data_IF_428158849983
#
_entry.id   IF_428158849983
#
_cell.length_a   1.000
_cell.length_b   1.000
_cell.length_c   1.000
_cell.angle_alpha   90.00
_cell.angle_beta   90.00
_cell.angle_gamma   90.00
#
_symmetry.space_group_name_H-M   'P 1'
#
loop_
_entity.id
_entity.type
_entity.pdbx_description
1 polymer ?
#
# COMPACT_ATOMS: atom_id res chain seq x y z
N UNK A 1 47.08 -16.96 -3.41
CA UNK A 1 47.34 -17.83 -1.95
C UNK A 1 47.45 -16.42 -1.06
N UNK A 2 46.15 -16.17 -0.55
CA UNK A 2 46.57 -15.77 0.85
C UNK A 2 46.81 -16.16 2.18
N UNK A 3 47.91 -15.89 2.86
CA UNK A 3 48.18 -16.10 3.94
C UNK A 3 47.81 -16.29 4.96
N UNK A 4 47.94 -17.22 5.98
CA UNK A 4 46.48 -17.45 6.97
C UNK A 4 46.88 -16.62 7.79
N UNK A 5 48.11 -15.81 8.40
CA UNK A 5 48.36 -14.70 8.98
C UNK A 5 47.73 -13.35 8.60
N UNK A 6 47.78 -13.01 7.27
CA UNK A 6 47.08 -12.06 6.82
C UNK A 6 45.70 -12.30 7.30
N UNK A 7 44.89 -13.40 6.79
CA UNK A 7 43.65 -13.40 6.81
C UNK A 7 43.08 -13.46 8.69
N UNK A 8 44.14 -13.94 9.54
CA UNK A 8 44.07 -14.12 10.72
C UNK A 8 44.33 -12.62 12.25
N UNK A 9 45.19 -11.71 10.97
CA UNK A 9 45.11 -10.22 11.61
C UNK A 9 44.31 -9.76 10.67
N UNK A 10 43.62 -9.70 9.81
CA UNK A 10 42.14 -9.01 9.45
C UNK A 10 40.91 -9.11 10.46
N UNK A 11 41.03 -10.41 10.44
CA UNK A 11 39.82 -10.96 11.42
C UNK A 11 39.99 -10.48 12.71
N UNK A 12 41.14 -10.55 13.28
CA UNK A 12 41.28 -9.69 15.22
C UNK A 12 40.73 -7.81 14.74
N UNK A 13 41.19 -7.68 13.86
CA UNK A 13 41.36 -5.76 13.21
C UNK A 13 39.38 -5.85 13.45
N UNK A 14 38.92 -6.91 12.29
CA UNK A 14 37.28 -6.73 12.76
C UNK A 14 36.46 -7.22 13.83
N UNK A 15 37.05 -8.01 14.68
CA UNK A 15 36.26 -8.35 15.95
C UNK A 15 36.91 -6.81 16.99
N UNK A 16 37.62 -6.15 17.09
CA UNK A 16 38.31 -4.75 17.58
C UNK A 16 37.65 -3.27 16.78
N UNK A 17 36.91 -3.65 15.81
CA UNK A 17 36.56 -2.43 14.69
C UNK A 17 37.38 -1.94 14.20
N UNK A 18 38.52 -1.99 14.04
CA UNK A 18 40.00 -1.73 13.24
C UNK A 18 40.08 -1.52 11.72
N UNK A 19 40.42 -0.90 10.90
CA UNK A 19 40.68 -1.10 9.72
C UNK A 19 41.18 -1.97 9.47
N UNK A 20 40.53 -3.15 8.44
CA UNK A 20 41.24 -4.39 8.06
C UNK A 20 42.49 -4.32 6.60
N UNK A 21 43.20 -4.96 6.62
CA UNK A 21 44.24 -4.87 5.44
C UNK A 21 43.43 -5.64 4.31
N UNK A 22 42.52 -6.62 4.69
CA UNK A 22 41.78 -7.10 3.50
C UNK A 22 40.55 -7.29 3.45
N UNK A 23 39.65 -6.34 2.25
CA UNK A 23 38.82 -6.83 1.82
C UNK A 23 37.74 -7.97 2.14
N UNK A 24 36.41 -7.52 2.93
CA UNK A 24 35.51 -8.46 3.82
C UNK A 24 35.08 -9.30 2.45
N UNK A 25 34.82 -9.39 1.47
CA UNK A 25 34.80 -10.17 0.61
C UNK A 25 35.68 -11.44 0.48
N UNK A 26 37.11 -11.13 0.40
CA UNK A 26 37.97 -11.69 0.34
C UNK A 26 37.85 -13.09 1.72
N UNK A 27 37.93 -12.18 2.99
CA UNK A 27 38.07 -13.02 4.59
C UNK A 27 36.84 -13.53 4.38
N UNK A 28 35.38 -13.88 3.94
CA UNK A 28 34.71 -14.56 4.04
C UNK A 28 34.75 -15.49 3.33
N UNK A 29 35.41 -15.55 1.93
CA UNK A 29 35.63 -16.46 1.13
C UNK A 29 36.57 -17.72 1.74
N UNK A 30 37.55 -16.83 1.87
CA UNK A 30 38.46 -17.63 2.73
C UNK A 30 38.62 -18.48 4.19
N UNK A 31 37.41 -17.85 4.90
CA UNK A 31 36.30 -18.73 6.23
C UNK A 31 35.57 -19.58 5.34
N UNK A 32 34.86 -19.62 4.48
CA UNK A 32 34.24 -20.64 4.13
C UNK A 32 34.89 -22.20 3.64
N UNK A 33 36.22 -21.61 2.89
CA UNK A 33 37.15 -23.20 2.85
C UNK A 33 37.81 -23.59 4.21
N UNK A 34 38.29 -22.38 4.70
CA UNK A 34 39.50 -22.80 5.39
C UNK A 34 38.92 -23.13 7.02
N UNK A 35 38.94 -24.45 7.68
CA UNK A 35 38.90 -24.95 8.90
C UNK A 35 39.92 -24.01 9.78
N UNK A 36 41.34 -24.25 9.24
CA UNK A 36 41.93 -23.34 10.76
C UNK A 36 41.67 -21.89 10.99
N UNK A 37 41.37 -21.00 9.75
CA UNK A 37 40.75 -19.61 10.44
C UNK A 37 39.69 -19.82 10.97
N UNK A 38 38.27 -20.88 10.41
CA UNK A 38 37.10 -20.58 10.85
C UNK A 38 37.42 -20.73 13.05
N UNK A 39 38.38 -21.77 13.10
CA UNK A 39 38.77 -22.18 14.46
C UNK A 39 39.43 -20.89 15.40
N UNK A 40 40.48 -19.96 14.74
CA UNK A 40 40.48 -18.91 15.62
C UNK A 40 39.75 -17.99 15.49
N UNK A 41 38.59 -17.62 14.57
CA UNK A 41 37.80 -16.58 15.05
C UNK A 41 36.92 -17.28 16.07
N UNK A 42 36.46 -18.42 16.03
CA UNK A 42 35.80 -18.74 16.87
C UNK A 42 36.39 -18.90 18.65
N UNK A 43 37.54 -19.14 18.82
CA UNK A 43 38.64 -19.08 19.61
C UNK A 43 38.76 -17.68 20.10
N UNK A 44 38.83 -16.47 19.03
CA UNK A 44 38.95 -14.75 19.35
C UNK A 44 37.89 -14.46 19.81
N UNK A 45 36.76 -14.68 19.13
CA UNK A 45 34.94 -14.14 19.76
C UNK A 45 34.95 -15.38 21.27
N UNK A 46 35.12 -16.18 21.87
CA UNK A 46 35.19 -17.00 22.85
C UNK A 46 35.95 -16.64 23.99
N UNK A 47 37.47 -15.60 23.41
CA UNK A 47 38.61 -14.87 24.45
C UNK A 47 37.63 -13.68 24.45
N UNK A 48 36.97 -12.88 23.06
CA UNK A 48 36.33 -11.53 23.92
C UNK A 48 35.02 -11.35 24.29
N UNK A 49 34.38 -12.93 24.39
CA UNK A 49 32.87 -12.82 25.38
C UNK A 49 33.49 -13.38 26.75
N UNK A 50 34.73 -14.02 27.32
CA UNK A 50 35.00 -14.00 28.23
C UNK A 50 35.69 -12.71 28.82
N UNK A 51 36.34 -11.94 28.53
CA UNK A 51 36.73 -10.89 28.79
C UNK A 51 35.47 -9.69 28.91
N UNK A 52 34.32 -10.00 27.89
CA UNK A 52 33.61 -8.94 28.20
C UNK A 52 32.99 -9.01 29.92
N UNK A 53 32.84 -10.06 30.09
CA UNK A 53 32.42 -10.16 31.80
C UNK A 53 33.37 -9.58 32.75
N UNK A 54 34.61 -9.83 32.89
CA UNK A 54 35.05 -9.05 33.34
C UNK A 54 35.14 -7.67 33.70
N UNK A 55 33.94 -7.04 33.73
CA UNK A 55 33.75 -5.69 33.94
C UNK A 55 33.37 -5.87 35.59
N UNK A 56 34.39 -4.98 36.29
CA UNK A 56 34.21 -5.06 37.48
C UNK A 56 32.42 -4.56 38.22
N UNK A 57 32.47 -5.62 39.53
CA UNK A 57 31.12 -5.45 40.10
C UNK A 57 31.22 -3.99 40.78
N UNK A 58 32.14 -2.94 41.07
CA UNK A 58 32.23 -1.79 41.25
C UNK A 58 32.89 -0.84 40.36
N UNK A 59 33.30 -1.26 39.23
CA UNK A 59 33.69 -0.65 38.13
C UNK A 59 32.00 0.47 37.30
N UNK A 60 32.21 1.80 37.05
CA UNK A 60 31.44 2.52 37.00
C UNK A 60 30.63 2.36 35.70
N UNK A 61 31.11 1.63 34.48
CA UNK A 61 30.71 1.35 33.26
C UNK A 61 29.42 0.30 32.94
N UNK A 62 29.05 -0.12 33.91
CA UNK A 62 27.14 -1.07 34.21
C UNK A 62 26.40 -0.08 33.37
N UNK A 63 25.88 0.01 32.61
CA UNK A 63 24.80 0.92 31.67
C UNK A 63 23.72 0.96 32.49
N UNK A 64 23.30 2.64 33.10
CA UNK A 64 22.20 2.76 33.20
C UNK A 64 20.61 2.23 33.42
N UNK A 65 20.44 1.52 34.12
CA UNK A 65 18.81 0.34 33.57
C UNK A 65 18.10 1.15 33.09
N UNK A 66 17.47 2.22 32.66
CA UNK A 66 17.20 3.04 32.19
C UNK A 66 17.40 3.60 30.60
N UNK A 67 18.52 3.00 30.27
CA UNK A 67 18.89 3.31 28.58
C UNK A 67 17.73 2.52 28.15
N UNK A 68 17.49 1.31 28.43
CA UNK A 68 16.30 0.90 27.74
C UNK A 68 14.95 1.65 27.01
N UNK A 69 14.72 2.04 28.36
CA UNK A 69 13.73 3.31 28.26
C UNK A 69 14.06 4.23 27.53
N UNK A 70 15.03 4.96 27.68
CA UNK A 70 15.99 6.14 26.92
C UNK A 70 16.07 5.70 25.31
N UNK A 71 16.45 4.77 25.03
CA UNK A 71 16.38 3.80 23.43
C UNK A 71 15.16 4.17 22.87
N UNK A 72 14.11 2.77 23.79
CA UNK A 72 13.13 2.86 23.43
C UNK A 72 12.03 4.02 23.34
N UNK A 73 12.29 5.10 24.10
CA UNK A 73 12.13 6.32 23.92
C UNK A 73 12.30 7.45 22.55
N UNK A 74 13.77 6.81 22.38
CA UNK A 74 13.69 7.52 21.06
C UNK A 74 13.87 7.24 19.80
N UNK A 75 14.00 5.78 20.29
CA UNK A 75 13.22 5.27 18.40
C UNK A 75 11.07 4.93 18.22
N UNK A 76 10.77 5.52 19.30
CA UNK A 76 9.20 4.99 19.34
C UNK A 76 8.40 6.59 18.65
N UNK A 77 9.77 7.88 18.67
CA UNK A 77 8.55 8.88 18.13
C UNK A 77 8.22 8.86 16.23
N UNK A 78 9.60 8.47 15.79
CA UNK A 78 9.88 7.97 14.66
C UNK A 78 8.39 6.79 14.10
N UNK A 79 8.71 6.03 15.04
CA UNK A 79 7.75 4.69 14.59
C UNK A 79 6.02 5.36 14.91
N UNK A 80 5.83 5.74 15.55
CA UNK A 80 4.82 6.40 16.01
C UNK A 80 3.84 7.37 15.19
N UNK A 81 5.08 8.44 14.80
CA UNK A 81 4.85 9.22 13.44
C UNK A 81 4.12 8.27 12.11
N UNK A 82 5.29 7.70 11.26
CA UNK A 82 4.45 6.89 10.75
C UNK A 82 3.71 5.93 10.74
N UNK A 83 2.75 5.43 12.02
CA UNK A 83 1.85 4.49 12.30
C UNK A 83 0.93 5.43 12.24
N UNK A 84 0.83 6.78 12.80
CA UNK A 84 -0.48 7.85 13.08
C UNK A 84 -0.49 8.42 11.83
N UNK A 85 0.59 8.74 10.73
CA UNK A 85 -0.03 9.20 9.56
C UNK A 85 -0.27 8.08 8.63
N UNK A 86 0.10 6.64 8.86
CA UNK A 86 -0.76 5.36 8.25
C UNK A 86 -2.20 5.33 8.53
N UNK A 87 -1.95 5.46 10.43
CA UNK A 87 -3.80 5.41 10.64
C UNK A 87 -4.30 6.32 9.93
N UNK A 88 -4.54 8.01 10.29
CA UNK A 88 -5.04 9.17 9.36
C UNK A 88 -5.51 9.29 8.27
N UNK A 89 -4.65 8.52 7.52
CA UNK A 89 -4.45 7.98 5.88
C UNK A 89 -5.60 7.32 5.71
N UNK A 90 -5.68 5.90 6.42
CA UNK A 90 -6.56 4.78 6.45
C UNK A 90 -8.15 5.40 6.82
N UNK A 91 -7.94 6.53 7.68
CA UNK A 91 -9.12 6.91 8.18
C UNK A 91 -9.72 8.01 7.34
N UNK A 92 -8.79 8.94 7.08
CA UNK A 92 -9.59 10.07 5.42
C UNK A 92 -9.70 9.26 4.68
N UNK A 93 -9.25 8.12 4.10
CA UNK A 93 -9.61 7.51 3.15
C UNK A 93 -10.47 6.56 3.10
N UNK A 94 -11.10 5.97 4.32
CA UNK A 94 -12.25 5.43 4.74
C UNK A 94 -13.94 6.63 4.79
N UNK A 95 -13.51 7.69 5.12
CA UNK A 95 -14.21 8.94 4.89
C UNK A 95 -14.82 9.13 3.29
N UNK A 96 -13.68 9.49 2.77
CA UNK A 96 -13.68 9.61 1.40
C UNK A 96 -14.50 8.79 0.46
N UNK A 97 -14.21 7.11 0.84
CA UNK A 97 -14.93 5.64 -0.04
C UNK A 97 -16.54 6.16 0.69
N UNK A 98 -16.75 6.15 1.53
CA UNK A 98 -18.02 6.64 2.09
C UNK A 98 -19.05 7.58 1.80
N UNK A 99 -18.51 9.13 1.46
CA UNK A 99 -18.71 10.02 1.00
C UNK A 99 -19.41 9.92 -0.38
N UNK A 100 -18.15 8.92 -0.89
CA UNK A 100 -18.42 8.43 -2.32
C UNK A 100 -19.61 7.56 -2.68
N UNK A 101 -19.69 7.04 -2.18
CA UNK A 101 -20.85 5.67 -1.74
C UNK A 101 -21.84 6.78 -1.65
N UNK A 102 -21.98 7.26 -0.83
CA UNK A 102 -23.07 8.50 -0.99
C UNK A 102 -23.61 8.88 -2.38
N UNK A 103 -22.45 9.54 -2.97
CA UNK A 103 -22.90 10.16 -4.04
C UNK A 103 -23.65 9.37 -4.97
N UNK A 104 -22.58 8.24 -5.24
CA UNK A 104 -23.64 7.03 -5.72
C UNK A 104 -24.71 6.85 -6.03
N UNK A 105 -25.26 6.68 -4.35
CA UNK A 105 -26.16 6.33 -4.20
C UNK A 105 -27.61 7.45 -3.91
N UNK A 106 -26.71 8.55 -4.24
CA UNK A 106 -27.90 9.36 -4.22
C UNK A 106 -28.23 9.90 -5.55
N UNK A 107 -27.41 9.45 -6.16
CA UNK A 107 -27.60 9.94 -8.10
C UNK A 107 -28.34 8.47 -8.70
N UNK A 108 -28.10 7.16 -8.17
CA UNK A 108 -28.91 5.92 -8.43
C UNK A 108 -29.92 6.20 -8.34
N UNK A 109 -30.42 6.84 -6.98
CA UNK A 109 -31.81 7.09 -6.73
C UNK A 109 -32.45 7.93 -7.90
N UNK A 110 -31.91 9.38 -8.19
CA UNK A 110 -32.50 10.21 -9.38
C UNK A 110 -32.36 9.46 -10.28
N UNK A 111 -31.88 8.66 -10.71
CA UNK A 111 -32.18 7.60 -12.07
C UNK A 111 -33.64 7.24 -12.11
N UNK A 112 -33.42 6.33 -10.84
CA UNK A 112 -35.01 5.63 -10.55
C UNK A 112 -36.34 6.38 -10.44
N UNK A 113 -36.10 8.07 -9.97
CA UNK A 113 -37.03 8.79 -10.15
C UNK A 113 -37.28 9.35 -11.26
N UNK A 114 -36.06 9.09 -12.22
CA UNK A 114 -36.27 9.86 -13.83
C UNK A 114 -36.75 8.64 -14.29
N UNK A 115 -37.00 7.23 -14.16
CA UNK A 115 -37.32 6.09 -14.58
C UNK A 115 -38.94 5.85 -14.58
N UNK A 116 -39.51 5.86 -13.50
CA UNK A 116 -40.51 6.73 -12.67
C UNK A 116 -41.10 7.06 -13.81
N UNK A 117 -40.85 8.31 -14.15
CA UNK A 117 -41.54 9.46 -14.96
C UNK A 117 -42.01 9.03 -16.37
N UNK A 118 -41.03 7.85 -16.94
CA UNK A 118 -40.96 7.75 -18.40
C UNK A 118 -41.92 6.25 -18.18
N UNK A 119 -42.86 5.79 -17.10
CA UNK A 119 -43.21 4.81 -17.37
C UNK A 119 -44.54 4.79 -16.45
N UNK A 120 -45.69 5.86 -16.72
CA UNK A 120 -46.47 6.34 -15.68
C UNK A 120 -47.53 5.29 -16.19
N UNK A 121 -47.98 4.81 -15.26
CA UNK A 121 -48.96 3.88 -15.43
C UNK A 121 -50.20 4.41 -14.96
N UNK A 122 -51.34 4.71 -15.95
CA UNK A 122 -52.74 5.04 -15.29
C UNK A 122 -53.76 4.24 -14.35
N UNK A 123 -54.36 4.91 -13.86
CA UNK A 123 -55.54 4.50 -12.76
C UNK A 123 -56.04 2.80 -13.16
N UNK A 124 -56.38 2.79 -14.12
CA UNK A 124 -56.45 1.66 -15.54
C UNK A 124 -55.71 0.37 -15.42
N UNK A 125 -54.15 0.56 -14.92
CA UNK A 125 -53.27 -0.24 -15.15
C UNK A 125 -52.42 -0.15 -16.76
N UNK A 126 -53.16 0.84 -17.79
CA UNK A 126 -52.46 0.73 -18.82
C UNK A 126 -51.34 1.88 -18.97
N UNK A 127 -50.23 1.44 -19.83
CA UNK A 127 -49.34 2.27 -20.03
C UNK A 127 -49.62 3.18 -20.94
N UNK A 128 -49.41 4.58 -20.63
CA UNK A 128 -50.00 5.85 -21.46
C UNK A 128 -49.30 5.21 -22.81
N UNK A 129 -49.52 5.55 -24.29
CA UNK A 129 -49.18 5.83 -25.29
C UNK A 129 -47.53 6.55 -25.43
N UNK A 130 -47.45 7.48 -24.59
CA UNK A 130 -46.23 8.41 -24.94
C UNK A 130 -45.38 7.77 -23.86
N UNK A 131 -45.10 6.43 -23.45
CA UNK A 131 -44.35 6.19 -22.49
C UNK A 131 -43.31 5.37 -22.99
N UNK A 132 -41.80 5.60 -22.80
CA UNK A 132 -41.15 4.79 -23.42
C UNK A 132 -40.04 3.71 -21.99
N UNK A 133 -40.59 2.48 -22.11
CA UNK A 133 -39.81 1.75 -21.62
C UNK A 133 -38.72 0.89 -21.89
N UNK A 134 -38.53 1.15 -22.57
CA UNK A 134 -36.63 1.21 -23.42
C UNK A 134 -35.94 2.16 -22.42
N UNK A 135 -36.13 3.22 -22.90
CA UNK A 135 -35.30 3.87 -22.03
C UNK A 135 -35.59 3.67 -20.26
N UNK A 136 -37.09 4.34 -19.71
CA UNK A 136 -36.53 3.11 -18.14
C UNK A 136 -36.19 2.50 -17.94
N UNK A 137 -36.31 1.30 -18.44
CA UNK A 137 -34.92 0.06 -18.58
C UNK A 137 -33.75 0.43 -18.06
N UNK A 138 -33.34 1.08 -19.54
CA UNK A 138 -31.50 1.71 -19.17
C UNK A 138 -31.05 2.24 -18.17
N UNK A 139 -32.42 3.57 -17.49
CA UNK A 139 -31.90 4.21 -16.47
C UNK A 139 -32.14 3.10 -14.37
N UNK A 140 -33.06 1.86 -14.39
CA UNK A 140 -33.16 1.18 -14.05
C UNK A 140 -31.86 0.04 -13.68
N UNK A 141 -31.33 -0.63 -15.16
CA UNK A 141 -29.79 -0.81 -14.88
C UNK A 141 -29.05 -0.09 -14.52
N UNK A 142 -28.67 1.08 -15.20
CA UNK A 142 -27.50 2.19 -14.58
C UNK A 142 -27.79 2.52 -13.12
N UNK A 143 -28.82 2.82 -12.73
CA UNK A 143 -29.38 2.51 -10.57
C UNK A 143 -28.56 1.65 -10.57
N UNK A 144 -28.70 0.78 -11.02
CA UNK A 144 -28.58 -1.04 -10.41
C UNK A 144 -27.09 -0.80 -10.36
N UNK A 145 -26.56 -0.82 -11.34
CA UNK A 145 -24.90 -0.43 -11.65
C UNK A 145 -24.25 0.37 -10.42
N UNK A 146 -24.68 2.12 -10.28
CA UNK A 146 -24.40 2.89 -9.42
C UNK A 146 -24.44 1.94 -7.87
N UNK A 147 -25.33 1.45 -7.36
CA UNK A 147 -25.80 0.97 -6.07
C UNK A 147 -25.06 -0.22 -6.14
N UNK A 148 -24.44 -1.23 -7.30
CA UNK A 148 -23.66 -1.95 -7.33
C UNK A 148 -22.02 -1.23 -6.89
N UNK A 149 -21.80 -0.06 -7.43
CA UNK A 149 -20.27 0.27 -7.24
C UNK A 149 -20.72 1.41 -5.47
N UNK A 150 -21.80 1.52 -5.22
CA UNK A 150 -21.17 1.75 -3.93
C UNK A 150 -21.49 1.01 -2.63
N UNK A 151 -22.02 -0.48 -3.19
CA UNK A 151 -22.03 -1.10 -2.18
C UNK A 151 -20.58 -1.90 -2.08
N UNK A 152 -19.56 -1.83 -3.60
CA UNK A 152 -18.25 -2.05 -3.68
C UNK A 152 -17.60 -0.99 -2.50
N UNK A 153 -17.66 -0.11 -2.53
CA UNK A 153 -17.01 1.09 -1.91
C UNK A 153 -17.30 0.93 -0.25
N UNK A 154 -18.39 0.74 -0.08
CA UNK A 154 -19.07 0.56 1.63
C UNK A 154 -18.44 -0.72 1.92
N UNK A 155 -17.92 -1.62 1.28
CA UNK A 155 -17.58 -3.19 1.74
C UNK A 155 -15.63 -2.59 1.83
N UNK A 156 -15.53 -2.18 1.11
CA UNK A 156 -14.00 -1.41 0.65
C UNK A 156 -13.33 -0.77 1.83
N UNK A 157 -14.52 0.13 2.23
CA UNK A 157 -14.15 0.89 3.20
C UNK A 157 -14.65 0.03 5.21
N UNK A 158 -15.08 -0.70 4.82
CA UNK A 158 -15.14 -1.70 5.64
C UNK A 158 -14.25 -2.73 5.80
N UNK A 159 -13.53 -3.45 4.88
CA UNK A 159 -12.63 -4.30 5.16
C UNK A 159 -11.59 -3.88 3.52
N UNK A 160 -10.78 -3.04 3.59
CA UNK A 160 -9.86 -2.37 2.93
C UNK A 160 -8.88 -3.51 2.28
N UNK A 161 -8.70 -4.79 2.81
CA UNK A 161 -8.19 -5.84 2.43
C UNK A 161 -8.95 -5.92 0.54
N UNK A 162 -10.24 -5.82 0.06
CA UNK A 162 -10.15 -6.00 -1.12
C UNK A 162 -10.23 -5.06 -2.09
N UNK A 163 -9.64 -4.20 -1.88
CA UNK A 163 -9.40 -2.74 -2.94
C UNK A 163 -8.60 -3.36 -3.92
N UNK A 164 -8.01 -4.27 -4.14
CA UNK A 164 -6.92 -4.31 -4.97
C UNK A 164 -7.95 -4.88 -6.52
N UNK A 165 -8.82 -5.63 -5.92
CA UNK A 165 -9.66 -6.47 -6.90
C UNK A 165 -10.67 -5.51 -7.48
N UNK A 166 -11.02 -4.65 -6.92
CA UNK A 166 -12.45 -3.57 -6.72
C UNK A 166 -11.55 -2.09 -7.70
N UNK A 167 -10.00 -1.84 -7.41
CA UNK A 167 -8.97 -1.51 -8.08
C UNK A 167 -9.08 -1.17 -10.08
N UNK A 168 -8.85 -2.50 -10.13
CA UNK A 168 -8.93 -3.12 -11.56
C UNK A 168 -10.42 -3.33 -12.31
N UNK A 169 -11.33 -3.46 -11.37
CA UNK A 169 -12.59 -2.93 -12.15
C UNK A 169 -13.12 -1.73 -12.30
N UNK A 170 -13.01 -0.76 -11.56
CA UNK A 170 -13.27 0.77 -11.48
C UNK A 170 -12.36 1.37 -12.39
N UNK A 171 -10.86 0.71 -12.43
CA UNK A 171 -10.40 1.48 -13.40
C UNK A 171 -10.44 0.74 -15.19
N UNK A 172 -11.11 -0.20 -15.16
CA UNK A 172 -11.38 -0.71 -16.44
C UNK A 172 -12.73 0.09 -16.73
N UNK A 173 -13.69 -0.11 -15.76
CA UNK A 173 -14.98 1.40 -16.02
C UNK A 173 -14.34 2.54 -16.43
N UNK A 174 -13.64 3.38 -15.40
CA UNK A 174 -13.23 4.59 -16.09
C UNK A 174 -12.65 4.75 -17.51
N UNK A 175 -12.01 3.74 -18.28
CA UNK A 175 -11.19 3.90 -19.11
C UNK A 175 -12.23 3.61 -20.55
N UNK A 176 -12.99 2.63 -20.10
CA UNK A 176 -14.64 2.55 -21.12
C UNK A 176 -15.45 3.95 -21.11
N UNK A 177 -15.51 4.32 -20.16
CA UNK A 177 -16.64 6.04 -20.38
C UNK A 177 -15.65 7.02 -20.51
N UNK A 178 -14.60 7.11 -20.32
CA UNK A 178 -13.66 7.98 -21.01
C UNK A 178 -13.27 7.64 -22.24
N UNK A 179 -13.76 6.41 -22.63
CA UNK A 179 -13.01 6.45 -24.23
C UNK A 179 -14.69 6.54 -24.94
N UNK A 180 -15.91 6.60 -24.25
CA UNK A 180 -17.19 6.73 -24.95
C UNK A 180 -17.70 8.35 -24.67
N UNK A 181 -17.01 9.28 -23.44
CA UNK A 181 -17.15 10.84 -23.67
C UNK A 181 -16.42 10.90 -24.85
N UNK A 182 -15.27 10.31 -24.89
CA UNK A 182 -14.12 11.18 -25.96
C UNK A 182 -15.02 10.85 -27.77
N UNK A 183 -15.98 10.03 -27.78
CA UNK A 183 -16.61 9.60 -28.82
C UNK A 183 -17.69 10.88 -28.89
N UNK A 184 -18.44 10.64 -27.70
CA UNK A 184 -19.26 11.58 -28.08
C UNK A 184 -19.59 13.45 -28.31
N UNK A 185 -18.01 13.80 -27.54
CA UNK A 185 -17.77 14.80 -27.99
C UNK A 185 -16.92 15.15 -28.94
N UNK A 186 -16.66 13.98 -30.28
CA UNK A 186 -16.72 13.73 -31.51
C UNK A 186 -17.95 14.02 -32.10
N UNK A 187 -18.87 13.57 -31.73
CA UNK A 187 -20.23 13.12 -32.15
C UNK A 187 -21.14 14.60 -32.04
N UNK A 188 -20.83 15.33 -31.32
CA UNK A 188 -21.24 16.23 -30.62
C UNK A 188 -22.69 16.20 -30.01
N UNK A 189 -22.93 14.39 -29.33
CA UNK A 189 -23.69 14.11 -28.41
C UNK A 189 -23.34 13.77 -27.31
N UNK A 190 -22.99 15.07 -26.43
CA UNK A 190 -22.40 14.70 -24.99
C UNK A 190 -23.66 14.95 -24.32
N UNK A 191 -24.28 13.88 -23.27
CA UNK A 191 -25.39 13.93 -22.39
C UNK A 191 -25.11 14.68 -21.09
N UNK A 192 -25.99 15.11 -20.71
CA UNK A 192 -26.04 16.56 -19.54
C UNK A 192 -25.80 15.18 -17.97
N UNK A 193 -24.39 15.87 -18.08
CA UNK A 193 -24.05 15.26 -16.17
C UNK A 193 -23.20 13.70 -16.82
N UNK A 194 -22.51 13.40 -17.97
CA UNK A 194 -21.59 12.60 -18.54
C UNK A 194 -20.29 12.59 -17.70
N UNK A 195 -20.23 14.35 -18.50
CA UNK A 195 -18.90 14.71 -17.87
C UNK A 195 -18.50 14.53 -16.22
N UNK A 196 -19.44 14.92 -15.41
CA UNK A 196 -19.72 15.06 -13.65
C UNK A 196 -19.78 13.53 -13.37
N UNK A 197 -20.16 12.48 -14.29
CA UNK A 197 -20.13 10.98 -13.66
C UNK A 197 -18.67 10.41 -14.00
N UNK A 198 -18.17 10.67 -15.30
CA UNK A 198 -16.93 10.59 -15.16
C UNK A 198 -15.38 10.94 -14.31
N UNK A 199 -15.88 12.20 -14.08
CA UNK A 199 -14.97 13.10 -13.06
C UNK A 199 -15.18 12.33 -11.56
N UNK A 200 -16.80 12.22 -11.09
CA UNK A 200 -17.11 11.39 -9.40
C UNK A 200 -16.05 9.79 -9.60
N UNK A 201 -16.45 9.18 -11.14
CA UNK A 201 -15.44 7.85 -10.82
C UNK A 201 -14.09 7.99 -10.89
N UNK A 202 -13.55 9.07 -11.47
CA UNK A 202 -12.12 9.34 -11.55
C UNK A 202 -11.98 9.55 -10.10
N UNK A 203 -12.35 11.04 -9.25
CA UNK A 203 -11.82 11.13 -7.61
C UNK A 203 -12.07 9.60 -6.89
N UNK A 204 -13.72 8.70 -7.65
CA UNK A 204 -13.60 7.32 -6.41
C UNK A 204 -12.27 6.39 -7.04
N UNK A 205 -11.57 6.04 -8.31
CA UNK A 205 -10.12 5.92 -9.00
C UNK A 205 -9.18 6.26 -7.86
N UNK A 206 -8.94 7.42 -7.40
CA UNK A 206 -8.13 7.96 -6.85
C UNK A 206 -8.12 7.82 -5.23
N UNK A 207 -9.31 7.83 -5.07
CA UNK A 207 -9.34 7.42 -3.39
C UNK A 207 -9.04 5.87 -3.11
N UNK A 208 -9.80 5.20 -4.27
CA UNK A 208 -9.21 3.78 -4.26
C UNK A 208 -7.31 3.33 -4.07
N UNK A 209 -6.83 4.01 -5.33
CA UNK A 209 -5.77 4.24 -5.52
C UNK A 209 -4.72 4.41 -4.23
N UNK A 210 -5.40 5.39 -3.41
CA UNK A 210 -4.92 6.19 -2.19
C UNK A 210 -4.81 5.13 -1.06
N UNK A 211 -6.43 4.35 -0.72
CA UNK A 211 -6.43 3.68 0.24
C UNK A 211 -5.66 2.14 -0.40
N UNK A 212 -5.19 2.13 -1.68
CA UNK A 212 -4.20 0.71 -1.93
C UNK A 212 -2.94 0.68 -1.16
N UNK A 213 -2.73 2.50 -1.49
CA UNK A 213 -1.10 2.80 -1.09
C UNK A 213 -0.70 2.94 0.53
N UNK A 214 -1.96 3.25 1.33
CA UNK A 214 -2.10 3.51 2.54
C UNK A 214 -2.44 1.99 2.97
N UNK A 215 -2.81 1.66 2.97
CA UNK A 215 -3.04 -0.37 3.39
C UNK A 215 -2.02 -1.14 3.18
N UNK A 216 -1.61 -1.06 1.98
CA UNK A 216 -0.54 -2.30 1.25
C UNK A 216 1.08 -1.86 1.23
N UNK A 217 1.36 -0.46 1.72
CA UNK A 217 2.32 0.67 2.11
C UNK A 217 3.52 0.54 0.95
N UNK A 218 4.22 2.11 0.35
CA UNK A 218 5.19 2.55 0.22
C UNK A 218 6.09 0.55 0.41
N UNK A 219 6.11 0.09 1.27
CA UNK A 219 7.09 -0.95 1.36
C UNK A 219 7.15 -1.79 0.35
N UNK A 220 6.09 -2.04 -0.10
CA UNK A 220 6.13 -3.39 -1.15
C UNK A 220 6.29 -2.80 -2.57
N UNK A 221 6.07 -1.53 -3.03
CA UNK A 221 6.74 -0.75 -3.89
C UNK A 221 8.36 -0.36 -3.77
N UNK A 222 8.63 -0.23 -2.71
CA UNK A 222 10.22 -0.01 -2.16
C UNK A 222 11.11 -0.96 -2.28
N UNK A 223 10.20 -2.72 -1.93
CA UNK A 223 11.39 -3.94 -2.20
C UNK A 223 11.41 -4.36 -3.66
N UNK A 224 9.87 -3.80 -4.57
CA UNK A 224 10.00 -3.92 -5.60
C UNK A 224 11.06 -2.98 -6.39
N UNK A 225 11.12 -1.76 -6.26
CA UNK A 225 11.71 -1.16 -6.42
C UNK A 225 13.24 -1.54 -6.14
N UNK A 226 13.72 -1.68 -5.15
CA UNK A 226 15.21 -2.44 -4.66
C UNK A 226 15.40 -3.53 -5.55
N UNK A 227 14.77 -4.36 -5.65
CA UNK A 227 14.78 -5.67 -6.61
C UNK A 227 14.90 -5.26 -7.92
N UNK A 228 14.20 -4.41 -8.46
CA UNK A 228 14.47 -4.02 -9.68
C UNK A 228 15.82 -2.64 -9.65
N UNK A 229 16.16 -2.72 -8.76
CA UNK A 229 17.87 -2.06 -9.13
C UNK A 229 19.29 -2.32 -8.21
N UNK A 230 18.56 -3.69 -8.04
CA UNK A 230 19.45 -5.03 -7.78
C UNK A 230 19.70 -5.44 -9.24
N UNK A 231 20.96 -4.73 -9.63
CA UNK A 231 21.48 -5.78 -11.16
C UNK A 231 21.72 -7.62 -10.71
N UNK A 232 21.39 -8.23 -11.27
CA UNK A 232 21.73 -9.50 -10.98
C UNK A 232 23.10 -9.61 -11.78
N UNK A 233 23.95 -10.58 -10.81
CA UNK A 233 25.53 -11.00 -11.25
C UNK A 233 25.64 -11.81 -11.79
#
# INVERSE_FOLDING_TARGET
>A
MIDHDQVQAALSARIDGEPSPLDDDVIDAHLAGCARCRQFHDEALALSRRLRFIDPADGGMAPPADLSEVILAGIEPEWRRTANARMVGLAVARFLLVIAGILWVVWGMQLLGQAGGLNPVGAEGVVSPDADPQTATLLVNAAAMRFSLALGLFTVAWKPRLVSSLLVFVGALWTFMFGFLVRDVVLDTVADGQVMGLLLLFLTLIAMAWTWLSHHGYVVLRAGWRELGANPV
#
